data_IF_788089612213
#
_entry.id   IF_788089612213
#
_cell.length_a   1.000
_cell.length_b   1.000
_cell.length_c   1.000
_cell.angle_alpha   90.00
_cell.angle_beta   90.00
_cell.angle_gamma   90.00
#
_symmetry.space_group_name_H-M   'P 1'
#
loop_
_entity.id
_entity.type
_entity.pdbx_description
1 polymer ?
#
# COMPACT_ATOMS: atom_id res chain seq x y z
N UNK A 1 -11.98 11.47 11.25
CA UNK A 1 -10.98 11.59 10.17
C UNK A 1 -10.54 10.09 10.58
N UNK A 2 -10.40 9.74 9.20
CA UNK A 2 -10.04 8.04 9.12
C UNK A 2 -8.49 7.49 9.03
N UNK A 3 -8.49 6.85 9.35
CA UNK A 3 -7.12 6.29 9.28
C UNK A 3 -6.83 5.43 8.32
N UNK A 4 -7.83 5.02 7.73
CA UNK A 4 -7.95 4.12 6.28
C UNK A 4 -6.70 4.72 5.21
N UNK A 5 -6.46 3.57 4.64
CA UNK A 5 -5.07 3.91 3.47
C UNK A 5 -6.04 4.21 2.44
N UNK A 6 -5.44 4.89 1.67
CA UNK A 6 -6.14 5.26 0.35
C UNK A 6 -4.97 5.32 -0.77
N UNK A 7 -5.52 5.39 -1.82
CA UNK A 7 -4.85 5.31 -3.22
C UNK A 7 -3.98 6.52 -3.74
N UNK A 8 -4.38 7.92 -3.19
CA UNK A 8 -3.57 8.97 -2.71
C UNK A 8 -2.33 8.35 -2.27
N UNK A 9 -2.47 8.09 -0.80
CA UNK A 9 -1.29 7.91 0.28
C UNK A 9 -0.67 6.54 0.06
N UNK A 10 -1.17 5.91 -1.24
CA UNK A 10 -0.48 4.94 -1.60
C UNK A 10 0.80 5.44 -2.56
N UNK A 11 -0.03 6.05 -3.21
CA UNK A 11 0.98 6.58 -4.52
C UNK A 11 2.22 7.29 -4.05
N UNK A 12 1.63 7.86 -3.04
CA UNK A 12 3.09 8.79 -2.45
C UNK A 12 3.91 8.43 -1.92
N UNK A 13 3.25 6.83 -0.71
CA UNK A 13 4.30 5.90 -0.71
C UNK A 13 4.84 5.20 -1.54
N UNK A 14 4.41 5.08 -2.85
CA UNK A 14 4.97 4.69 -3.74
C UNK A 14 6.20 5.36 -4.61
N UNK A 15 6.12 6.53 -4.59
CA UNK A 15 6.82 7.57 -5.22
C UNK A 15 8.03 7.67 -3.93
N UNK A 16 8.30 7.45 -3.02
CA UNK A 16 9.14 6.96 -1.64
C UNK A 16 10.07 6.00 -2.14
N UNK A 17 9.58 5.19 -2.97
CA UNK A 17 10.11 4.03 -3.29
C UNK A 17 10.90 4.37 -4.70
N UNK A 18 10.42 5.19 -5.22
CA UNK A 18 11.36 5.83 -6.82
C UNK A 18 10.35 5.75 -7.83
N UNK A 19 8.85 5.42 -6.98
CA UNK A 19 7.89 4.76 -8.19
C UNK A 19 7.00 6.29 -8.48
N UNK A 20 6.65 6.38 -9.81
CA UNK A 20 5.92 7.98 -9.93
C UNK A 20 4.86 6.86 -10.37
N UNK A 21 3.45 7.18 -9.66
CA UNK A 21 2.36 6.28 -10.00
C UNK A 21 1.22 7.22 -10.11
N UNK A 22 -0.19 7.40 -11.07
CA UNK A 22 -1.10 8.19 -10.60
C UNK A 22 -2.04 7.44 -9.98
N UNK A 23 -2.88 8.45 -8.63
CA UNK A 23 -3.48 7.17 -8.48
C UNK A 23 -5.19 7.07 -9.04
N UNK A 24 -5.07 7.39 -9.68
CA UNK A 24 -6.20 7.31 -10.57
C UNK A 24 -6.29 6.23 -11.74
N UNK A 25 -5.09 6.27 -12.40
CA UNK A 25 -4.68 4.91 -13.17
C UNK A 25 -4.67 3.85 -12.34
N UNK A 26 -4.43 3.95 -10.83
CA UNK A 26 -4.59 2.85 -9.73
C UNK A 26 -6.17 2.32 -9.59
N UNK A 27 -6.78 3.26 -9.56
CA UNK A 27 -8.27 3.63 -9.09
C UNK A 27 -8.83 2.74 -10.41
N UNK A 28 -8.47 2.70 -11.88
CA UNK A 28 -9.05 2.18 -13.15
C UNK A 28 -8.59 0.73 -13.28
N UNK A 29 -7.45 0.27 -12.89
CA UNK A 29 -7.03 -0.98 -12.73
C UNK A 29 -6.96 -1.43 -11.33
N UNK A 30 -7.64 -2.01 -10.52
CA UNK A 30 -7.44 -2.16 -9.43
C UNK A 30 -6.88 -3.55 -9.40
N UNK A 31 -6.77 -4.66 -10.64
CA UNK A 31 -6.28 -5.79 -10.32
C UNK A 31 -4.92 -5.88 -11.15
N UNK A 32 -4.39 -4.36 -11.70
CA UNK A 32 -2.76 -4.48 -11.80
C UNK A 32 -1.87 -5.23 -11.20
N UNK A 33 -1.00 -5.31 -11.34
CA UNK A 33 -0.24 -6.06 -10.30
C UNK A 33 1.12 -4.75 -10.18
N UNK A 34 1.34 -4.71 -8.40
CA UNK A 34 2.38 -3.37 -8.54
C UNK A 34 3.93 -3.93 -9.38
N UNK A 35 4.11 -5.20 -9.68
CA UNK A 35 4.84 -5.59 -11.05
C UNK A 35 4.71 -4.59 -11.87
N UNK A 36 3.66 -4.37 -12.37
CA UNK A 36 3.21 -3.69 -13.81
C UNK A 36 3.93 -2.20 -13.20
N UNK A 37 3.84 -1.53 -12.25
CA UNK A 37 4.24 -0.07 -11.78
C UNK A 37 5.81 -0.28 -11.45
N UNK A 38 6.46 -1.14 -11.67
CA UNK A 38 7.73 -1.45 -11.61
C UNK A 38 7.78 -1.19 -10.30
N UNK A 39 7.28 -2.20 -9.31
CA UNK A 39 7.50 -2.01 -7.68
C UNK A 39 7.58 -3.56 -7.25
N UNK A 40 8.60 -4.13 -6.47
CA UNK A 40 9.41 -5.08 -6.34
C UNK A 40 8.81 -5.46 -5.19
N UNK A 41 9.08 -7.06 -4.57
CA UNK A 41 9.00 -7.06 -2.68
C UNK A 41 10.02 -6.02 -2.28
N UNK A 42 10.94 -6.02 -2.59
CA UNK A 42 11.62 -5.16 -1.43
C UNK A 42 11.12 -3.59 -1.38
N UNK A 43 10.76 -3.31 -2.44
CA UNK A 43 9.95 -2.42 -2.47
C UNK A 43 8.64 -2.01 -1.67
N UNK A 44 8.07 -2.84 -1.82
CA UNK A 44 7.08 -2.85 -0.97
C UNK A 44 7.22 -3.47 0.23
N UNK A 45 7.87 -4.05 0.40
CA UNK A 45 8.61 -3.99 1.84
C UNK A 45 8.87 -2.68 2.84
N UNK A 46 9.46 -1.99 2.08
CA UNK A 46 9.80 -0.40 1.93
C UNK A 46 8.72 0.41 2.69
N UNK A 47 7.51 0.48 1.83
CA UNK A 47 6.48 1.00 1.80
C UNK A 47 5.63 0.52 3.11
N UNK A 48 5.65 -0.46 3.56
CA UNK A 48 5.17 -1.48 4.87
C UNK A 48 5.86 -0.67 5.85
N UNK A 49 6.96 -0.74 6.19
CA UNK A 49 7.76 -0.01 7.12
C UNK A 49 7.59 1.26 7.16
N UNK A 50 7.55 2.43 6.04
CA UNK A 50 7.01 3.45 6.14
C UNK A 50 5.64 3.79 6.46
N UNK A 51 4.79 2.74 6.55
CA UNK A 51 3.54 2.89 6.59
C UNK A 51 3.54 2.64 8.22
N UNK A 52 3.90 1.46 8.58
CA UNK A 52 4.37 1.40 10.07
C UNK A 52 4.43 2.54 11.06
N UNK A 53 5.38 3.04 10.44
CA UNK A 53 6.11 4.38 11.15
C UNK A 53 4.80 5.68 11.59
N UNK A 54 4.32 5.91 9.76
CA UNK A 54 3.60 6.64 9.76
C UNK A 54 2.00 6.45 11.09
N UNK A 55 2.03 5.10 10.95
CA UNK A 55 0.75 4.75 12.01
C UNK A 55 0.95 4.53 13.00
N UNK A 56 2.16 4.30 13.39
CA UNK A 56 2.71 3.91 14.68
C UNK A 56 2.20 2.68 15.17
N UNK A 57 1.98 1.22 14.68
CA UNK A 57 1.41 0.65 14.58
C UNK A 57 1.99 -0.69 13.63
N UNK A 58 2.40 -1.98 14.20
CA UNK A 58 2.80 -3.17 12.77
C UNK A 58 1.36 -3.39 12.06
N UNK A 59 2.08 -3.55 10.90
CA UNK A 59 0.83 -4.27 9.80
C UNK A 59 1.39 -5.90 9.85
N UNK A 60 -0.02 -6.09 9.30
CA UNK A 60 0.21 -7.74 8.93
C UNK A 60 1.63 -8.29 8.33
N UNK A 61 1.98 -9.59 9.04
CA UNK A 61 3.07 -10.25 7.76
C UNK A 61 2.58 -10.41 6.45
N UNK A 62 2.08 -10.59 6.10
CA UNK A 62 0.83 -10.71 4.79
C UNK A 62 0.92 -9.53 3.54
N UNK A 63 1.18 -8.54 4.71
CA UNK A 63 1.42 -7.13 3.90
C UNK A 63 2.42 -6.69 2.82
N UNK A 64 3.39 -7.21 3.03
CA UNK A 64 4.30 -7.56 2.34
C UNK A 64 4.61 -8.54 0.66
N UNK A 65 3.13 -9.22 0.41
CA UNK A 65 3.04 -10.32 -0.42
C UNK A 65 1.84 -9.69 -0.92
N UNK A 66 1.15 -9.05 -1.04
CA UNK A 66 0.06 -8.61 -1.80
C UNK A 66 0.94 -8.06 -2.78
N UNK A 67 0.19 -8.45 -4.07
CA UNK A 67 0.19 -8.39 -5.36
C UNK A 67 0.00 -7.47 -6.38
N UNK A 68 -1.66 -6.80 -5.90
CA UNK A 68 -2.08 -5.65 -6.47
C UNK A 68 -2.55 -4.39 -5.46
N UNK A 69 -2.21 -3.01 -5.78
CA UNK A 69 -2.84 -2.55 -4.74
C UNK A 69 -4.29 -2.42 -4.28
N UNK A 70 -4.62 -3.21 -5.06
CA UNK A 70 -6.20 -3.13 -4.34
C UNK A 70 -6.74 -4.32 -2.92
N UNK A 71 -5.64 -5.78 -3.17
CA UNK A 71 -5.37 -6.29 -2.32
C UNK A 71 -4.81 -5.40 -0.74
N UNK A 72 -3.82 -4.64 -1.28
CA UNK A 72 -2.75 -4.44 -0.03
C UNK A 72 -3.80 -3.49 0.98
N UNK A 73 -4.55 -2.08 0.21
CA UNK A 73 -5.34 -1.22 0.69
C UNK A 73 -6.41 -2.27 1.27
N UNK A 74 -6.88 -3.36 0.98
CA UNK A 74 -7.66 -3.76 1.71
C UNK A 74 -7.54 -4.71 2.93
N UNK A 75 -6.17 -5.22 2.95
CA UNK A 75 -5.45 -5.75 4.05
C UNK A 75 -5.02 -4.65 5.32
N UNK A 76 -4.84 -3.93 4.64
CA UNK A 76 -4.18 -3.05 5.78
C UNK A 76 -5.22 -2.00 6.50
N UNK A 77 -6.64 -1.79 5.74
CA UNK A 77 -7.54 -0.99 5.77
C UNK A 77 -8.47 -1.62 7.10
N UNK A 78 -8.35 -3.06 6.70
CA UNK A 78 -9.25 -4.14 7.79
C UNK A 78 -8.34 -4.48 8.90
N UNK A 79 -6.65 -4.94 8.68
CA UNK A 79 -6.27 -4.54 9.93
C UNK A 79 -6.49 -3.38 10.73
N UNK A 80 -6.33 -1.83 10.44
CA UNK A 80 -6.50 -0.75 10.94
C UNK A 80 -7.78 -0.90 11.69
N UNK A 81 -8.84 -1.12 10.93
CA UNK A 81 -10.30 -1.14 11.33
C UNK A 81 -10.82 -2.69 12.87
N UNK A 82 -9.86 -3.57 12.31
CA UNK A 82 -10.18 -4.53 13.34
C UNK A 82 -9.19 -4.48 14.34
N UNK A 83 -7.93 -3.95 14.34
CA UNK A 83 -7.07 -3.99 15.34
C UNK A 83 -7.37 -2.92 16.25
N UNK A 84 -7.77 -3.53 17.14
CA UNK A 84 -7.96 -2.78 18.54
C UNK A 84 -6.73 -2.88 19.66
#
# INVERSE_FOLDING_TARGET
MSDRLTLEELAVLMKTAGITVDPADMARRPDSAFDEYGLDSLGLLGIVGELENRRGRALPTEADRCKTPGEFLDLVNNSLMTGA
#
